data_IF_833988877417
#
_entry.id   IF_833988877417
#
_cell.length_a   1.000
_cell.length_b   1.000
_cell.length_c   1.000
_cell.angle_alpha   90.00
_cell.angle_beta   90.00
_cell.angle_gamma   90.00
#
_symmetry.space_group_name_H-M   'P 1'
#
loop_
_entity.id
_entity.type
_entity.pdbx_description
1 polymer ?
#
# COMPACT_ATOMS: atom_id res chain seq x y z
N UNK A 1 5.30 25.68 -11.37
CA UNK A 1 4.10 26.37 -10.39
C UNK A 1 3.43 25.56 -9.43
N UNK A 2 2.51 24.30 -9.88
CA UNK A 2 2.21 23.68 -8.96
C UNK A 2 2.25 22.51 -8.71
N UNK A 3 3.35 22.01 -9.34
CA UNK A 3 4.73 20.76 -8.89
C UNK A 3 4.29 20.01 -7.25
N UNK A 4 5.41 21.43 -6.67
CA UNK A 4 5.36 21.24 -5.17
C UNK A 4 4.03 20.06 -4.52
N UNK A 5 3.08 21.23 -4.96
CA UNK A 5 1.55 20.44 -4.40
C UNK A 5 1.07 19.48 -4.94
N UNK A 6 0.68 19.31 -6.13
CA UNK A 6 0.37 17.96 -6.51
C UNK A 6 0.97 17.06 -7.21
N UNK A 7 2.33 16.71 -6.89
CA UNK A 7 3.22 15.78 -7.16
C UNK A 7 4.73 15.72 -5.99
N UNK A 8 5.30 16.53 -5.46
CA UNK A 8 6.14 16.59 -4.71
C UNK A 8 6.01 15.75 -3.35
N UNK A 9 4.69 15.71 -3.26
CA UNK A 9 4.11 15.28 -1.58
C UNK A 9 3.93 13.67 -1.91
N UNK A 10 3.83 13.14 -2.94
CA UNK A 10 3.92 11.74 -3.40
C UNK A 10 4.79 11.27 -3.67
N UNK A 11 5.06 9.88 -3.12
CA UNK A 11 6.36 8.89 -3.46
C UNK A 11 6.05 8.12 -4.22
N UNK A 12 6.73 7.74 -5.25
CA UNK A 12 6.52 7.00 -6.53
C UNK A 12 6.19 5.23 -5.89
N UNK A 13 5.22 4.30 -6.57
CA UNK A 13 5.09 3.44 -6.23
C UNK A 13 3.94 2.72 -4.97
N UNK A 14 3.38 4.38 -4.12
CA UNK A 14 2.95 4.08 -3.03
C UNK A 14 1.21 4.49 -3.45
N UNK A 15 0.75 3.38 -2.27
CA UNK A 15 -0.89 3.81 -2.87
C UNK A 15 -1.46 5.08 -1.60
N UNK A 16 -2.54 5.80 -2.15
CA UNK A 16 -3.02 6.64 -1.31
C UNK A 16 -4.72 6.94 -1.62
N UNK A 17 -5.38 6.69 -0.34
CA UNK A 17 -6.74 6.71 -0.33
C UNK A 17 -7.30 8.91 -0.24
N UNK A 18 -8.03 8.77 -1.25
CA UNK A 18 -8.06 10.43 -1.05
C UNK A 18 -9.62 9.99 -0.42
N UNK A 19 -9.24 11.12 0.91
CA UNK A 19 -10.40 11.71 1.87
C UNK A 19 -11.33 12.80 1.65
N UNK A 20 -10.33 13.93 0.88
CA UNK A 20 -11.35 15.50 0.65
C UNK A 20 -10.90 16.27 -0.76
N UNK A 21 -11.44 16.66 -1.07
CA UNK A 21 -11.51 17.12 -2.75
C UNK A 21 -11.69 18.37 -2.61
N UNK A 22 -10.77 19.30 -2.51
CA UNK A 22 -11.26 20.70 -1.99
C UNK A 22 -11.63 21.61 -3.57
N UNK A 23 -12.53 22.25 -3.49
CA UNK A 23 -12.98 23.34 -4.25
C UNK A 23 -12.37 24.31 -4.67
N UNK A 24 -11.19 23.61 -5.05
CA UNK A 24 -9.96 24.54 -5.58
C UNK A 24 -9.64 24.03 -7.27
N UNK A 25 -9.65 25.18 -7.86
CA UNK A 25 -9.07 24.36 -9.49
C UNK A 25 -7.94 25.00 -9.61
N UNK A 26 -7.18 24.55 -10.08
CA UNK A 26 -5.86 24.89 -11.34
C UNK A 26 -5.99 24.47 -12.84
N UNK A 27 -5.26 25.61 -13.57
CA UNK A 27 -5.35 24.93 -14.68
C UNK A 27 -3.88 24.03 -14.64
N UNK A 28 -4.19 23.06 -15.68
CA UNK A 28 -2.68 22.36 -15.74
C UNK A 28 -2.60 21.82 -17.30
N UNK A 29 -1.26 21.89 -17.71
CA UNK A 29 -0.65 22.35 -18.88
C UNK A 29 -1.28 20.37 -19.66
N UNK A 30 -1.35 19.81 -19.00
CA UNK A 30 -1.10 17.94 -19.00
C UNK A 30 -2.93 17.96 -19.14
N UNK A 31 -3.89 18.24 -18.59
CA UNK A 31 -5.37 18.15 -18.72
C UNK A 31 -5.91 19.94 -19.18
N UNK A 32 -6.76 19.72 -20.61
CA UNK A 32 -7.12 20.69 -20.78
C UNK A 32 -8.82 21.52 -20.04
N UNK A 33 -9.19 20.50 -19.01
CA UNK A 33 -10.19 21.05 -18.24
C UNK A 33 -9.34 21.26 -16.80
N UNK A 34 -8.89 21.33 -16.51
CA UNK A 34 -7.97 21.85 -15.17
C UNK A 34 -7.85 21.03 -14.42
N UNK A 35 -7.47 20.78 -13.04
CA UNK A 35 -7.27 20.19 -11.87
C UNK A 35 -8.11 20.35 -11.06
N UNK A 36 -8.63 19.16 -10.22
CA UNK A 36 -9.08 19.69 -8.52
C UNK A 36 -7.80 19.25 -7.61
N UNK A 37 -7.75 19.98 -6.09
CA UNK A 37 -6.72 19.84 -5.36
C UNK A 37 -7.47 18.50 -4.43
N UNK A 38 -6.82 17.51 -4.15
CA UNK A 38 -7.13 16.20 -3.03
C UNK A 38 -6.31 16.39 -2.04
N UNK A 39 -6.73 15.64 -0.65
CA UNK A 39 -6.31 15.39 -0.07
C UNK A 39 -6.16 14.42 0.40
N UNK A 40 -4.76 13.52 0.61
CA UNK A 40 -4.64 11.88 0.30
C UNK A 40 -4.15 11.76 1.71
N UNK A 41 -4.43 10.16 2.14
CA UNK A 41 -3.48 9.85 3.33
C UNK A 41 -3.07 8.09 2.58
N UNK A 42 -1.56 7.47 3.26
CA UNK A 42 -1.23 6.39 2.67
C UNK A 42 -2.60 5.75 3.22
N UNK A 43 -2.43 4.46 2.12
CA UNK A 43 -3.53 3.20 2.10
C UNK A 43 -3.00 2.33 2.83
N UNK A 44 -3.93 1.38 3.69
CA UNK A 44 -3.51 0.55 4.24
C UNK A 44 -3.27 -0.56 3.05
N UNK A 45 -2.53 -1.69 3.58
CA UNK A 45 -2.05 -2.77 2.22
C UNK A 45 -2.75 -3.94 3.21
N UNK A 46 -3.04 -4.71 2.37
CA UNK A 46 -3.27 -6.29 2.50
C UNK A 46 -2.12 -6.75 1.69
N UNK A 47 -1.36 -7.76 2.56
CA UNK A 47 -0.68 -8.50 2.59
C UNK A 47 -0.66 -9.73 3.07
N UNK A 48 0.01 -11.17 2.47
CA UNK A 48 0.52 -12.23 2.55
C UNK A 48 1.78 -12.21 3.54
N UNK A 49 1.72 -12.89 4.63
CA UNK A 49 3.30 -12.66 5.72
C UNK A 49 3.13 -13.98 5.90
N UNK A 50 4.30 -14.93 5.90
CA UNK A 50 4.46 -16.32 6.96
C UNK A 50 4.08 -15.64 8.22
N UNK A 51 3.09 -16.81 8.67
CA UNK A 51 1.93 -16.68 9.84
C UNK A 51 3.52 -16.69 11.16
N UNK A 52 4.39 -17.27 11.66
CA UNK A 52 5.42 -16.85 12.81
C UNK A 52 5.72 -15.37 12.24
N UNK A 53 5.49 -14.65 11.74
CA UNK A 53 5.45 -13.16 11.62
C UNK A 53 4.16 -12.23 11.50
N UNK A 54 2.80 -12.36 11.63
CA UNK A 54 1.79 -12.45 12.02
C UNK A 54 1.17 -12.09 13.25
N UNK A 55 1.94 -11.07 13.78
CA UNK A 55 1.21 -10.73 15.36
C UNK A 55 0.81 -9.37 15.02
N UNK A 56 -0.64 -9.17 15.50
CA UNK A 56 -1.21 -7.47 15.79
C UNK A 56 -0.50 -6.67 16.69
N UNK A 57 -0.31 -5.87 15.98
CA UNK A 57 0.44 -4.78 16.50
C UNK A 57 2.16 -4.59 16.23
N UNK A 58 2.76 -5.53 15.74
CA UNK A 58 4.16 -5.82 15.83
C UNK A 58 4.24 -4.93 14.22
N UNK A 59 5.71 -4.44 14.65
CA UNK A 59 6.34 -3.64 13.51
C UNK A 59 7.84 -4.62 12.94
N UNK A 60 8.06 -4.12 11.95
CA UNK A 60 8.93 -4.81 10.37
C UNK A 60 9.76 -4.50 9.38
N UNK A 61 10.61 -5.65 8.80
CA UNK A 61 10.99 -4.78 7.51
C UNK A 61 9.92 -5.69 6.87
N UNK A 62 9.18 -5.35 5.75
CA UNK A 62 9.12 -6.08 4.78
C UNK A 62 10.24 -6.69 4.06
N UNK A 63 9.57 -7.80 3.67
CA UNK A 63 11.25 -8.88 3.14
C UNK A 63 10.00 -10.25 2.33
N UNK A 64 8.82 -10.45 2.30
CA UNK A 64 8.62 -11.41 1.74
C UNK A 64 8.00 -11.38 -0.17
N UNK A 65 7.66 -12.34 -0.83
CA UNK A 65 7.51 -12.21 -2.04
C UNK A 65 7.50 -13.57 -2.56
N UNK A 66 6.96 -13.74 -3.40
CA UNK A 66 6.45 -14.51 -4.10
C UNK A 66 6.34 -14.41 -5.65
N UNK A 67 6.81 -15.31 -6.40
CA UNK A 67 7.16 -15.79 -7.74
C UNK A 67 5.75 -16.47 -8.93
N UNK A 68 5.11 -17.14 -7.67
CA UNK A 68 4.28 -17.75 -8.05
C UNK A 68 2.81 -17.05 -8.68
N UNK A 69 2.34 -17.61 -9.30
CA UNK A 69 1.10 -16.88 -10.42
C UNK A 69 0.28 -18.08 -9.75
N UNK A 70 -0.74 -17.56 -8.33
CA UNK A 70 -1.80 -17.83 -7.79
C UNK A 70 -3.10 -17.29 -7.30
N UNK A 71 -4.29 -17.33 -7.27
CA UNK A 71 -5.32 -16.24 -6.30
C UNK A 71 -5.31 -15.77 -5.43
N UNK A 72 -3.54 -15.65 -4.75
CA UNK A 72 -3.67 -15.16 -3.67
C UNK A 72 -2.02 -13.89 -4.11
N UNK A 73 -1.61 -13.91 -5.48
CA UNK A 73 -0.33 -13.09 -5.79
C UNK A 73 -0.51 -11.79 -5.50
N UNK A 74 -1.44 -11.18 -5.80
CA UNK A 74 -1.62 -9.94 -5.37
C UNK A 74 -1.46 -9.76 -3.77
N UNK A 75 -1.22 -10.40 -3.03
CA UNK A 75 -1.55 -10.46 -1.74
C UNK A 75 0.77 -10.66 -1.04
N UNK A 76 0.65 -11.62 -1.36
CA UNK A 76 2.14 -12.03 -2.05
C UNK A 76 3.46 -10.68 -2.55
N UNK A 77 2.60 -10.34 -3.54
CA UNK A 77 3.44 -9.15 -3.78
C UNK A 77 2.50 -7.75 -4.05
N UNK A 78 2.25 -7.34 -3.11
CA UNK A 78 1.24 -6.14 -2.86
C UNK A 78 1.60 -4.91 -3.32
N UNK A 79 0.81 -4.09 -3.90
CA UNK A 79 0.91 -2.80 -3.96
C UNK A 79 0.86 -1.74 -2.95
N UNK A 80 1.86 -1.26 -2.75
CA UNK A 80 2.08 0.21 -2.15
C UNK A 80 3.28 -0.45 -1.16
N UNK A 81 3.69 -1.39 -1.18
CA UNK A 81 5.05 -1.63 -0.27
C UNK A 81 5.97 -2.79 -0.87
N UNK A 82 7.16 -2.42 -0.47
CA UNK A 82 8.28 -2.68 -0.99
C UNK A 82 9.28 -3.83 -0.23
N UNK A 83 9.95 -4.52 -0.45
CA UNK A 83 11.18 -4.94 0.11
C UNK A 83 11.92 -4.10 0.76
N UNK A 84 12.13 -3.97 1.98
CA UNK A 84 12.88 -2.72 2.73
C UNK A 84 12.07 -1.94 3.06
N UNK A 85 10.85 -1.75 3.27
CA UNK A 85 9.68 -1.06 3.81
C UNK A 85 9.72 -1.02 5.43
N UNK A 86 9.49 -0.47 5.87
CA UNK A 86 8.96 -0.76 7.46
C UNK A 86 7.48 -0.32 7.56
N UNK A 87 7.19 -1.50 8.21
CA UNK A 87 5.58 -1.67 8.32
C UNK A 87 5.05 -1.79 10.07
N UNK A 88 4.37 -1.58 9.93
CA UNK A 88 2.95 -1.74 11.20
C UNK A 88 1.70 -2.88 11.09
N UNK A 89 1.90 -3.94 11.37
CA UNK A 89 0.58 -4.91 11.68
C UNK A 89 -0.81 -4.46 12.09
N UNK A 90 -1.81 -3.68 11.89
CA UNK A 90 -3.05 -3.09 12.09
C UNK A 90 -3.89 -4.40 12.79
N UNK A 91 -4.23 -5.36 11.83
CA UNK A 91 -5.03 -6.28 11.85
C UNK A 91 -4.59 -7.59 11.10
N UNK A 92 -4.91 -8.68 11.66
CA UNK A 92 -4.44 -10.09 11.36
C UNK A 92 -6.13 -11.03 10.68
N UNK A 93 -6.12 -11.12 9.17
CA UNK A 93 -7.09 -11.69 8.69
C UNK A 93 -6.92 -13.25 9.16
N UNK A 94 -7.49 -13.44 7.41
CA UNK A 94 -7.95 -14.87 7.39
C UNK A 94 -6.17 -15.62 6.97
N UNK A 95 -6.60 -17.28 7.16
CA UNK A 95 -5.05 -18.10 7.10
C UNK A 95 -5.58 -17.90 5.20
N UNK A 96 -4.47 -17.81 4.30
CA UNK A 96 -4.18 -18.22 2.85
C UNK A 96 -3.56 -19.86 2.99
N UNK A 97 -4.47 -20.27 1.78
CA UNK A 97 -4.12 -21.91 1.57
C UNK A 97 -3.59 -21.77 0.16
N UNK A 98 -1.68 -21.74 0.76
CA UNK A 98 -1.11 -21.12 -0.38
C UNK A 98 -0.76 -23.12 -0.88
N UNK A 99 -0.80 -22.92 -2.64
CA UNK A 99 -0.61 -23.92 -3.15
C UNK A 99 0.92 -24.67 -3.10
N UNK A 100 1.70 -23.21 -2.12
CA UNK A 100 3.23 -24.11 -2.45
C UNK A 100 3.27 -24.96 -0.92
N UNK A 101 2.13 -24.67 -0.28
CA UNK A 101 1.97 -25.70 1.38
C UNK A 101 3.24 -24.03 2.02
N UNK A 102 2.77 -23.29 1.42
CA UNK A 102 3.58 -22.66 2.98
C UNK A 102 2.39 -21.96 4.30
N UNK A 103 2.97 -21.92 5.31
CA UNK A 103 1.69 -21.10 6.05
C UNK A 103 1.92 -19.90 6.13
N UNK A 104 1.03 -19.31 5.40
CA UNK A 104 0.70 -17.77 5.54
C UNK A 104 -0.39 -17.14 5.83
N UNK A 105 -0.44 -16.10 6.68
CA UNK A 105 -1.57 -15.15 7.04
C UNK A 105 -1.39 -13.95 6.02
N UNK A 106 -2.82 -13.50 5.69
CA UNK A 106 -3.22 -12.65 5.39
C UNK A 106 -3.36 -11.28 6.49
N UNK A 107 -2.77 -10.19 6.67
CA UNK A 107 -2.59 -8.69 7.15
C UNK A 107 -3.25 -7.88 6.88
N UNK A 108 -3.54 -6.76 7.32
CA UNK A 108 -3.62 -5.26 7.04
C UNK A 108 -2.51 -4.92 7.60
N UNK A 109 -1.35 -4.23 7.08
CA UNK A 109 -0.32 -3.53 7.38
C UNK A 109 -0.17 -1.88 7.05
N UNK A 110 0.27 -1.24 7.72
CA UNK A 110 0.69 0.19 7.49
C UNK A 110 2.08 0.42 7.66
N UNK A 111 2.30 0.79 6.29
CA UNK A 111 3.87 1.62 5.88
C UNK A 111 4.25 2.42 7.07
N UNK A 112 5.76 2.81 7.35
CA UNK A 112 6.08 3.18 8.17
C UNK A 112 7.10 4.03 7.70
N UNK A 113 7.65 5.33 7.56
CA UNK A 113 8.58 6.25 7.17
C UNK A 113 9.56 6.04 7.88
#
# INVERSE_FOLDING_TARGET
>A
RFFKTCVENLKPGRIYTVFSVRNIEHPCKIHDSGVKIVEVKESQIEAAIPKKFAIEGATGIFSFSCDERCQYHDFCVPDGINIGDKFHIIAIKDKLECPLGNNVQRVILERKD
#
